data_IF_316773609976
#
_entry.id   IF_316773609976
#
_cell.length_a   1.000
_cell.length_b   1.000
_cell.length_c   1.000
_cell.angle_alpha   90.00
_cell.angle_beta   90.00
_cell.angle_gamma   90.00
#
_symmetry.space_group_name_H-M   'P 1'
#
loop_
_entity.id
_entity.type
_entity.pdbx_description
1 polymer ?
#
# COMPACT_ATOMS: atom_id res chain seq x y z
N UNK A 1 17.78 -19.62 77.53
CA UNK A 1 17.79 -20.31 76.54
C UNK A 1 16.58 -19.78 75.35
N UNK A 2 17.04 -18.56 74.93
CA UNK A 2 16.38 -18.20 73.95
C UNK A 2 16.52 -18.77 72.10
N UNK A 3 15.01 -19.47 71.66
CA UNK A 3 15.30 -19.71 70.85
C UNK A 3 14.62 -19.12 69.52
N UNK A 4 15.41 -19.10 68.47
CA UNK A 4 15.17 -17.76 67.54
C UNK A 4 14.63 -18.92 66.06
N UNK A 5 13.64 -18.38 65.68
CA UNK A 5 12.66 -18.82 64.93
C UNK A 5 13.29 -18.23 63.58
N UNK A 6 13.67 -18.81 62.77
CA UNK A 6 14.14 -18.62 61.12
C UNK A 6 13.00 -18.16 60.50
N UNK A 7 12.78 -17.12 59.80
CA UNK A 7 11.42 -17.65 58.89
C UNK A 7 12.14 -17.36 57.56
N UNK A 8 12.18 -18.66 56.92
CA UNK A 8 12.61 -18.41 55.63
C UNK A 8 11.57 -17.71 54.27
N UNK A 9 11.86 -16.71 53.84
CA UNK A 9 10.82 -15.59 52.92
C UNK A 9 10.95 -16.32 51.41
N UNK A 10 10.03 -17.37 50.91
CA UNK A 10 10.24 -18.16 49.97
C UNK A 10 9.37 -16.73 48.59
N UNK A 11 10.79 -15.87 48.24
CA UNK A 11 10.03 -15.40 47.47
C UNK A 11 9.60 -15.58 45.79
N UNK A 12 8.42 -16.13 45.54
CA UNK A 12 7.91 -16.56 44.20
C UNK A 12 8.52 -15.87 42.91
N UNK A 13 9.15 -16.26 42.24
CA UNK A 13 9.29 -15.33 40.88
C UNK A 13 7.82 -15.72 39.59
N UNK A 14 7.05 -15.16 39.76
CA UNK A 14 6.13 -15.68 39.17
C UNK A 14 7.00 -15.32 37.50
N UNK A 15 7.31 -15.89 36.71
CA UNK A 15 7.91 -15.77 35.19
C UNK A 15 6.23 -16.22 34.30
N UNK A 16 5.51 -14.60 34.49
CA UNK A 16 4.79 -14.28 33.55
C UNK A 16 5.16 -14.72 31.83
N UNK A 17 4.98 -15.59 31.42
CA UNK A 17 4.77 -16.23 30.02
C UNK A 17 3.86 -15.36 29.14
N UNK A 18 4.22 -14.21 29.33
CA UNK A 18 3.08 -13.29 28.37
C UNK A 18 3.36 -14.64 27.14
N UNK A 19 2.98 -15.03 26.27
CA UNK A 19 2.33 -16.09 24.71
C UNK A 19 1.96 -15.16 24.20
N UNK A 20 3.07 -14.67 23.26
CA UNK A 20 2.52 -14.04 22.24
C UNK A 20 1.61 -14.81 21.48
N UNK A 21 0.26 -14.12 21.46
CA UNK A 21 -1.00 -14.61 20.31
C UNK A 21 -0.42 -14.69 19.27
N UNK A 22 0.36 -15.42 18.28
CA UNK A 22 0.08 -15.81 16.95
C UNK A 22 -0.55 -14.86 16.18
N UNK A 23 -0.75 -14.03 15.34
CA UNK A 23 -1.53 -13.88 14.71
C UNK A 23 -2.14 -14.59 13.91
N UNK A 24 -3.05 -15.35 13.49
CA UNK A 24 -3.90 -16.53 13.08
C UNK A 24 -3.84 -15.78 11.43
N UNK A 25 -3.24 -16.40 10.61
CA UNK A 25 -2.94 -15.71 9.28
C UNK A 25 -4.21 -16.47 8.32
N UNK A 26 -5.21 -15.39 7.89
CA UNK A 26 -6.39 -15.87 7.36
C UNK A 26 -5.77 -16.24 5.47
N UNK A 27 -6.14 -17.00 5.69
CA UNK A 27 -5.85 -17.49 3.95
C UNK A 27 -7.21 -17.22 2.95
N UNK A 28 -7.41 -16.39 2.22
CA UNK A 28 -8.49 -15.87 1.05
C UNK A 28 -8.64 -15.96 -0.42
N UNK A 29 -9.34 -17.09 -1.31
CA UNK A 29 -9.29 -16.99 -2.62
C UNK A 29 -9.07 -15.44 -2.68
N UNK A 30 -7.93 -15.20 -4.29
CA UNK A 30 -7.83 -13.61 -4.40
C UNK A 30 -9.53 -13.11 -5.18
N UNK A 31 -9.90 -14.13 -5.73
CA UNK A 31 -11.68 -14.23 -6.12
C UNK A 31 -12.64 -13.34 -4.90
N UNK A 32 -11.74 -13.71 -3.98
CA UNK A 32 -13.22 -13.22 -2.40
C UNK A 32 -12.13 -12.18 -1.55
N UNK A 33 -11.50 -11.58 -2.58
CA UNK A 33 -10.81 -10.02 -1.84
C UNK A 33 -11.12 -9.18 -2.58
N UNK A 34 -11.57 -8.23 -1.57
CA UNK A 34 -12.15 -6.67 -1.86
C UNK A 34 -10.77 -6.15 -2.30
N UNK A 35 -9.35 -6.89 -2.40
CA UNK A 35 -8.32 -5.69 -2.64
C UNK A 35 -8.42 -5.33 -3.91
N UNK A 36 -7.82 -4.03 -4.40
CA UNK A 36 -7.80 -3.93 -5.68
C UNK A 36 -6.01 -3.31 -5.92
N UNK A 37 -5.26 -3.53 -6.68
CA UNK A 37 -4.00 -3.02 -7.07
C UNK A 37 -4.16 -2.44 -8.41
N UNK A 38 -3.39 -1.28 -8.17
CA UNK A 38 -3.07 -0.66 -9.53
C UNK A 38 -1.93 -0.89 -9.88
N UNK A 39 -1.01 -1.18 -11.22
CA UNK A 39 0.01 -1.12 -11.48
C UNK A 39 -0.08 0.12 -12.90
N UNK A 40 0.79 1.32 -12.86
CA UNK A 40 1.24 2.11 -13.70
C UNK A 40 2.23 1.96 -14.41
N UNK A 41 2.91 2.10 -15.13
CA UNK A 41 4.05 2.30 -16.38
C UNK A 41 3.79 3.73 -16.59
N UNK A 42 4.84 4.55 -16.38
CA UNK A 42 5.22 5.79 -15.99
C UNK A 42 6.57 6.04 -17.02
N UNK A 43 6.19 6.87 -17.98
CA UNK A 43 8.05 7.57 -18.19
C UNK A 43 8.20 8.71 -17.73
N UNK A 44 9.28 8.78 -17.64
CA UNK A 44 10.36 10.02 -17.00
C UNK A 44 10.30 11.06 -17.42
N UNK A 45 9.94 11.24 -18.57
CA UNK A 45 9.97 12.63 -19.81
C UNK A 45 11.30 13.37 -19.68
N UNK A 46 12.35 12.32 -19.20
CA UNK A 46 13.53 12.71 -19.87
C UNK A 46 13.92 13.25 -18.51
N UNK A 47 13.19 13.67 -17.26
CA UNK A 47 13.87 14.02 -15.71
C UNK A 47 15.20 13.06 -15.96
N UNK A 48 15.93 13.81 -14.98
CA UNK A 48 17.16 13.09 -13.97
C UNK A 48 16.57 11.74 -13.37
N UNK A 49 17.26 10.70 -12.74
CA UNK A 49 17.39 9.67 -11.88
C UNK A 49 16.80 10.32 -10.78
N UNK A 50 17.98 11.29 -10.24
CA UNK A 50 17.88 11.96 -9.29
C UNK A 50 16.63 12.81 -9.08
N UNK A 51 15.92 13.50 -9.96
CA UNK A 51 15.20 14.55 -9.42
C UNK A 51 13.39 13.41 -9.35
N UNK A 52 13.50 12.43 -10.33
CA UNK A 52 12.44 11.18 -9.84
C UNK A 52 12.44 10.39 -8.87
N UNK A 53 13.83 10.58 -8.03
CA UNK A 53 14.18 9.78 -6.82
C UNK A 53 13.60 10.66 -6.28
N UNK A 54 14.08 12.06 -5.89
CA UNK A 54 13.78 12.74 -4.71
C UNK A 54 11.93 12.99 -4.77
N UNK A 55 11.49 13.06 -6.01
CA UNK A 55 10.52 13.52 -5.95
C UNK A 55 9.28 12.04 -5.91
N UNK A 56 9.30 10.84 -6.51
CA UNK A 56 8.98 9.93 -5.64
C UNK A 56 9.15 9.72 -4.29
N UNK A 57 9.98 9.42 -3.34
CA UNK A 57 10.70 10.03 -1.80
C UNK A 57 9.33 11.05 -1.35
N UNK A 58 9.32 11.68 -2.00
CA UNK A 58 8.76 13.27 -1.29
C UNK A 58 6.95 12.88 -1.43
N UNK A 59 6.94 11.95 -2.62
CA UNK A 59 5.45 11.27 -2.81
C UNK A 59 5.03 10.19 -1.73
N UNK A 60 6.01 9.20 -1.19
CA UNK A 60 5.76 8.23 -0.68
C UNK A 60 5.32 8.65 0.79
N UNK A 61 6.38 9.87 1.20
CA UNK A 61 6.29 10.22 2.47
C UNK A 61 5.53 11.10 2.66
N UNK A 62 4.57 11.61 1.53
CA UNK A 62 3.13 12.69 1.90
C UNK A 62 2.39 11.27 1.59
N UNK A 63 1.95 10.51 0.66
CA UNK A 63 1.02 9.50 0.66
C UNK A 63 1.14 8.07 2.15
N UNK A 64 2.00 8.04 2.59
CA UNK A 64 1.88 7.00 4.26
C UNK A 64 0.81 7.38 5.17
N UNK A 65 1.45 8.96 5.28
CA UNK A 65 0.68 9.72 6.58
C UNK A 65 -0.73 10.30 6.36
N UNK A 66 -1.60 9.78 5.28
CA UNK A 66 -2.98 10.65 4.71
C UNK A 66 -3.92 9.40 3.80
N UNK A 67 -3.20 8.18 4.05
CA UNK A 67 -4.13 7.16 2.56
C UNK A 67 -3.65 6.13 3.60
N UNK A 68 -5.11 5.29 3.41
CA UNK A 68 -5.02 3.51 4.01
C UNK A 68 -4.66 2.80 2.55
N UNK A 69 -3.43 3.13 1.72
CA UNK A 69 -2.87 2.14 0.64
C UNK A 69 -2.14 1.11 1.60
N UNK A 70 -1.91 -0.50 1.08
CA UNK A 70 -1.38 -1.33 1.94
C UNK A 70 0.33 -1.73 1.24
N UNK A 71 0.02 -1.18 -0.17
CA UNK A 71 1.56 -1.08 -1.08
C UNK A 71 1.70 0.03 -1.33
N UNK A 72 2.46 1.02 -1.57
CA UNK A 72 3.19 1.67 -2.60
C UNK A 72 4.56 1.63 -2.35
N UNK A 73 4.66 1.75 -3.92
CA UNK A 73 6.48 1.71 -4.00
C UNK A 73 6.04 2.28 -6.23
N UNK A 74 7.87 2.96 -5.93
CA UNK A 74 8.06 3.26 -7.09
C UNK A 74 9.14 2.44 -7.65
N UNK A 75 9.22 1.98 -9.02
CA UNK A 75 10.16 0.96 -9.04
C UNK A 75 11.13 1.60 -10.68
N UNK A 76 12.56 2.05 -10.39
CA UNK A 76 12.65 2.68 -11.76
C UNK A 76 13.78 1.82 -12.05
N UNK A 77 13.67 1.66 -13.74
CA UNK A 77 13.94 0.94 -14.99
C UNK A 77 15.62 1.43 -15.07
N UNK A 78 16.59 0.18 -15.28
CA UNK A 78 18.08 0.44 -15.37
C UNK A 78 18.69 1.89 -16.29
N UNK A 79 17.83 2.26 -17.07
CA UNK A 79 18.06 3.44 -18.31
C UNK A 79 17.58 4.49 -17.54
N UNK A 80 16.53 4.62 -16.54
CA UNK A 80 16.26 5.74 -15.75
C UNK A 80 15.10 6.42 -16.51
N UNK A 81 13.97 5.69 -17.49
CA UNK A 81 13.37 6.08 -18.37
C UNK A 81 11.77 5.86 -18.09
N UNK A 82 11.72 4.84 -17.28
CA UNK A 82 10.69 4.18 -16.79
C UNK A 82 10.71 3.93 -15.47
N UNK A 83 9.25 4.12 -14.56
CA UNK A 83 9.03 4.42 -13.23
C UNK A 83 7.62 2.92 -13.64
N UNK A 84 7.74 1.63 -12.76
CA UNK A 84 6.53 1.14 -12.31
C UNK A 84 6.24 1.40 -11.24
N UNK A 85 4.77 2.18 -10.67
CA UNK A 85 4.46 2.69 -9.59
C UNK A 85 3.23 0.90 -8.96
N UNK A 86 3.89 0.76 -8.57
CA UNK A 86 2.38 -0.28 -7.65
C UNK A 86 2.07 0.41 -6.11
N UNK A 87 0.50 0.26 -6.35
CA UNK A 87 -0.06 0.51 -5.41
C UNK A 87 -1.25 -0.21 -5.00
N UNK A 88 -1.88 -0.67 -3.60
CA UNK A 88 -2.82 -1.80 -3.17
C UNK A 88 -3.57 -1.45 -2.33
N UNK A 89 -4.61 -1.24 -2.50
CA UNK A 89 -5.75 -0.91 -1.42
C UNK A 89 -6.61 -2.20 -1.11
N UNK A 90 -7.11 -1.78 -0.17
CA UNK A 90 -8.10 -3.00 0.74
C UNK A 90 -9.47 -3.23 0.06
N UNK A 91 -10.15 -1.70 -0.53
CA UNK A 91 -11.44 -1.99 -1.12
C UNK A 91 -10.97 -1.44 -2.47
N UNK A 92 -12.50 -1.05 -3.67
CA UNK A 92 -12.62 -0.10 -4.32
C UNK A 92 -12.52 1.36 -3.97
N UNK A 93 -13.42 1.89 -2.66
CA UNK A 93 -13.48 2.87 -2.03
C UNK A 93 -12.31 3.75 -1.51
N UNK A 94 -11.48 2.61 -1.24
CA UNK A 94 -9.81 3.06 -0.95
C UNK A 94 -9.39 4.05 -1.86
N UNK A 95 -9.70 3.59 -2.86
CA UNK A 95 -8.68 3.14 -4.42
C UNK A 95 -9.76 4.48 -4.95
N UNK A 96 -10.79 5.16 -5.14
CA UNK A 96 -11.88 6.05 -4.96
C UNK A 96 -10.91 7.44 -4.14
N UNK A 97 -11.08 7.33 -2.96
CA UNK A 97 -10.58 7.94 -1.86
C UNK A 97 -9.28 8.77 -2.50
N UNK A 98 -8.62 7.79 -2.78
CA UNK A 98 -6.86 8.12 -3.30
C UNK A 98 -6.82 8.64 -4.55
N UNK A 99 -7.81 9.05 -5.67
CA UNK A 99 -8.31 9.20 -6.59
C UNK A 99 -8.68 10.79 -6.16
N UNK A 100 -9.36 10.89 -5.70
CA UNK A 100 -9.75 11.81 -5.22
C UNK A 100 -8.58 13.26 -4.21
N UNK A 101 -8.18 12.71 -3.53
CA UNK A 101 -6.92 13.01 -2.93
C UNK A 101 -6.29 13.50 -3.93
N UNK A 102 -5.60 12.97 -4.69
CA UNK A 102 -4.56 13.06 -5.62
C UNK A 102 -4.87 14.16 -6.49
N UNK A 103 -6.27 13.76 -7.60
CA UNK A 103 -7.14 14.92 -8.37
C UNK A 103 -6.82 16.65 -7.68
N UNK A 104 -7.38 16.12 -6.35
CA UNK A 104 -7.96 18.13 -5.89
C UNK A 104 -6.51 18.13 -5.28
N UNK A 105 -5.64 17.43 -5.19
CA UNK A 105 -4.44 17.80 -3.93
C UNK A 105 -3.14 19.13 -4.74
N UNK A 106 -2.23 18.53 -4.15
CA UNK A 106 -1.32 19.62 -4.09
C UNK A 106 0.20 18.97 -5.54
N UNK A 107 -0.02 17.89 -5.63
CA UNK A 107 0.68 17.23 -5.92
C UNK A 107 0.71 17.06 -7.59
N UNK A 108 -0.52 16.94 -8.05
CA UNK A 108 -1.51 16.56 -9.68
C UNK A 108 -0.41 17.01 -10.45
N UNK A 109 -0.33 18.42 -10.29
CA UNK A 109 0.61 19.09 -12.10
C UNK A 109 1.66 18.93 -11.74
N UNK A 110 2.47 18.41 -10.33
CA UNK A 110 3.86 17.99 -10.31
C UNK A 110 4.35 16.69 -10.95
N UNK A 111 3.03 15.94 -10.79
CA UNK A 111 3.34 14.04 -11.05
C UNK A 111 3.49 14.29 -12.49
N UNK A 112 2.82 15.41 -13.31
CA UNK A 112 2.62 15.17 -14.62
C UNK A 112 3.84 15.86 -15.10
N UNK A 113 4.26 16.89 -14.50
CA UNK A 113 5.73 17.18 -14.97
C UNK A 113 6.57 16.47 -14.93
N UNK A 114 6.57 15.43 -13.92
CA UNK A 114 7.51 14.50 -13.80
C UNK A 114 7.64 13.26 -14.86
N UNK A 115 6.06 12.85 -14.76
CA UNK A 115 5.47 11.72 -15.53
C UNK A 115 4.35 12.13 -16.24
N UNK A 116 4.46 10.80 -17.60
CA UNK A 116 3.46 10.56 -18.58
C UNK A 116 3.06 9.10 -18.24
N UNK A 117 1.78 8.92 -17.74
CA UNK A 117 1.32 7.75 -17.93
C UNK A 117 1.10 7.22 -19.18
N UNK A 118 1.99 5.72 -19.46
CA UNK A 118 1.85 4.71 -20.76
C UNK A 118 0.91 3.96 -20.62
N UNK A 119 0.76 3.52 -19.60
CA UNK A 119 -0.47 2.14 -19.27
C UNK A 119 -0.91 2.58 -17.48
N UNK A 120 -1.93 1.66 -17.11
CA UNK A 120 -2.58 1.98 -15.96
C UNK A 120 -3.37 0.76 -15.94
N UNK A 121 -2.89 -0.15 -15.31
CA UNK A 121 -3.72 -1.59 -15.01
C UNK A 121 -4.28 -1.62 -13.62
N UNK A 122 -4.99 -1.74 -13.46
CA UNK A 122 -6.13 -2.23 -12.14
C UNK A 122 -6.33 -3.99 -12.06
N UNK A 123 -5.78 -4.33 -11.09
CA UNK A 123 -6.47 -5.31 -10.71
C UNK A 123 -7.22 -6.12 -9.87
N UNK A 124 -8.21 -7.23 -9.34
CA UNK A 124 -8.90 -7.39 -8.32
C UNK A 124 -10.07 -7.16 -8.81
N UNK A 125 -10.70 -7.11 -7.28
CA UNK A 125 -12.45 -6.59 -8.03
C UNK A 125 -12.54 -5.69 -8.07
N UNK A 126 -12.48 -4.47 -9.03
CA UNK A 126 -12.73 -3.08 -9.08
C UNK A 126 -14.29 -3.02 -9.15
N UNK A 127 -14.64 -2.41 -7.98
CA UNK A 127 -16.38 -2.16 -7.98
C UNK A 127 -16.75 -1.20 -9.36
N UNK A 128 -18.02 -1.08 -10.03
CA UNK A 128 -18.42 -0.50 -11.13
C UNK A 128 -18.50 1.10 -10.61
N UNK A 129 -18.73 1.55 -9.42
CA UNK A 129 -18.62 2.65 -8.68
C UNK A 129 -17.11 3.29 -9.25
N UNK A 130 -15.75 2.46 -8.73
CA UNK A 130 -14.78 2.88 -9.02
C UNK A 130 -14.45 3.26 -10.83
N UNK A 131 -14.94 1.86 -11.66
CA UNK A 131 -15.28 2.75 -13.04
C UNK A 131 -15.16 3.79 -13.50
N UNK A 132 -16.61 4.35 -12.93
CA UNK A 132 -17.25 4.90 -12.85
C UNK A 132 -16.32 6.38 -12.75
N UNK A 133 -16.19 6.53 -11.28
CA UNK A 133 -15.03 7.41 -11.26
C UNK A 133 -13.71 7.79 -11.72
N UNK A 134 -13.32 6.27 -12.46
CA UNK A 134 -11.97 6.45 -13.33
C UNK A 134 -12.67 7.04 -14.31
N UNK A 135 -13.29 6.90 -15.17
CA UNK A 135 -13.84 7.33 -16.20
C UNK A 135 -13.98 8.65 -16.79
N UNK A 136 -14.86 8.92 -15.16
CA UNK A 136 -15.32 10.27 -15.37
C UNK A 136 -14.68 11.82 -15.08
N UNK A 137 -13.27 11.11 -14.67
CA UNK A 137 -12.07 11.68 -14.80
C UNK A 137 -11.08 11.88 -15.26
N UNK A 138 -11.33 10.95 -16.56
CA UNK A 138 -10.47 11.02 -17.65
C UNK A 138 -9.07 9.63 -17.63
N UNK A 139 -9.51 8.76 -16.90
CA UNK A 139 -8.66 7.95 -16.12
C UNK A 139 -9.06 6.36 -17.64
N UNK A 140 -7.62 6.47 -18.53
CA UNK A 140 -7.99 5.21 -19.37
C UNK A 140 -7.49 3.86 -18.32
N UNK A 141 -8.41 3.00 -17.91
CA UNK A 141 -7.46 1.89 -17.09
C UNK A 141 -7.80 0.54 -17.86
N UNK A 142 -7.00 -0.18 -17.90
CA UNK A 142 -7.32 -1.43 -18.10
C UNK A 142 -8.08 -2.50 -16.85
N UNK A 143 -9.17 -2.95 -16.64
CA UNK A 143 -9.01 -3.68 -15.47
C UNK A 143 -9.20 -5.25 -16.06
N UNK A 144 -8.47 -6.48 -14.66
CA UNK A 144 -8.01 -7.71 -14.71
C UNK A 144 -8.68 -8.16 -13.66
N UNK A 145 -9.68 -8.64 -14.04
CA UNK A 145 -9.98 -10.20 -12.92
C UNK A 145 -8.98 -10.86 -12.49
N UNK A 146 -9.44 -11.12 -11.04
CA UNK A 146 -8.62 -12.77 -10.90
C UNK A 146 -9.06 -14.07 -11.08
N UNK A 147 -8.31 -14.50 -11.86
CA UNK A 147 -8.72 -16.57 -12.43
C UNK A 147 -7.91 -17.39 -11.63
N UNK A 148 -7.40 -16.37 -10.47
CA UNK A 148 -6.50 -17.84 -9.36
C UNK A 148 -5.75 -16.53 -8.40
N UNK A 149 -5.23 -17.67 -7.13
CA UNK A 149 -4.22 -17.11 -7.02
C UNK A 149 -5.55 -17.27 -4.97
N UNK A 150 -4.34 -16.37 -4.40
CA UNK A 150 -4.82 -15.90 -2.94
C UNK A 150 -3.86 -15.13 -2.45
N UNK A 151 -5.12 -14.26 -1.02
CA UNK A 151 -4.28 -13.30 -0.07
C UNK A 151 -3.92 -13.89 0.75
N UNK A 152 -2.98 -13.65 1.22
CA UNK A 152 -2.82 -13.82 2.96
C UNK A 152 -2.94 -12.43 4.03
N UNK A 153 -4.00 -12.60 5.51
CA UNK A 153 -3.76 -11.78 6.08
C UNK A 153 -3.02 -11.99 7.52
#
# INVERSE_FOLDING_TARGET
MKKLILIAVISGIFFSCQSKKSKELTVLKNSDSTEITFILELNTKGNSVENVENFTQYLSDFIVEREPSTVYGYYISKDGKKVTLIERYNNSQDGIKHGEDFISGPNFEKFFEIFEIESFITIGNASEEFKEFASSNGFEIEYRESIGGYVRR
#
